data_IF_682886393858
#
_entry.id   IF_682886393858
#
_cell.length_a   1.000
_cell.length_b   1.000
_cell.length_c   1.000
_cell.angle_alpha   90.00
_cell.angle_beta   90.00
_cell.angle_gamma   90.00
#
_symmetry.space_group_name_H-M   'P 1'
#
loop_
_entity.id
_entity.type
_entity.pdbx_description
1 polymer ?
#
# COMPACT_ATOMS: atom_id res chain seq x y z
N UNK A 1 -9.24 32.03 -32.80
CA UNK A 1 -10.16 32.31 -31.69
C UNK A 1 -9.88 32.79 -30.53
N UNK A 2 -9.39 31.57 -30.02
CA UNK A 2 -8.26 31.52 -28.85
C UNK A 2 -7.37 32.63 -28.55
N UNK A 3 -5.96 33.09 -29.57
CA UNK A 3 -5.36 34.15 -29.10
C UNK A 3 -5.94 35.27 -29.79
N UNK A 4 -6.98 35.86 -30.19
CA UNK A 4 -7.89 36.81 -30.44
C UNK A 4 -8.54 37.17 -29.20
N UNK A 5 -8.98 36.13 -28.41
CA UNK A 5 -9.75 36.19 -26.93
C UNK A 5 -8.56 36.51 -25.89
N UNK A 6 -7.31 35.84 -25.81
CA UNK A 6 -6.21 36.44 -25.32
C UNK A 6 -5.92 37.42 -25.36
N UNK A 7 -5.87 38.12 -26.40
CA UNK A 7 -5.28 39.53 -27.23
C UNK A 7 -6.61 40.54 -25.85
N UNK A 8 -7.84 40.19 -26.30
CA UNK A 8 -8.74 41.13 -25.72
C UNK A 8 -9.10 41.19 -24.45
N UNK A 9 -8.78 39.89 -23.85
CA UNK A 9 -8.70 39.78 -22.43
C UNK A 9 -7.57 40.73 -21.50
N UNK A 10 -6.20 40.54 -22.37
CA UNK A 10 -4.82 41.24 -21.84
C UNK A 10 -5.06 42.55 -21.87
N UNK A 11 -5.87 43.05 -23.20
CA UNK A 11 -6.47 43.92 -22.99
C UNK A 11 -6.96 45.22 -22.44
N UNK A 12 -7.74 44.34 -22.02
CA UNK A 12 -9.29 44.64 -20.73
C UNK A 12 -8.74 44.62 -19.70
N UNK A 13 -7.85 44.09 -18.78
CA UNK A 13 -6.97 43.99 -17.97
C UNK A 13 -5.89 45.22 -17.42
N UNK A 14 -5.51 45.66 -18.86
CA UNK A 14 -4.45 46.95 -19.12
C UNK A 14 -5.30 48.01 -18.52
N UNK A 15 -6.46 47.95 -18.59
CA UNK A 15 -7.29 49.11 -18.77
C UNK A 15 -8.53 49.35 -17.28
N UNK A 16 -8.30 48.64 -16.74
CA UNK A 16 -9.02 48.76 -14.99
C UNK A 16 -8.56 47.20 -13.96
N UNK A 17 -7.44 47.94 -13.43
CA UNK A 17 -6.42 47.19 -12.57
C UNK A 17 -7.86 46.00 -11.59
N UNK A 18 -8.66 46.66 -11.21
CA UNK A 18 -9.90 46.46 -10.12
C UNK A 18 -10.54 45.75 -10.29
N UNK A 19 -11.15 45.10 -11.44
CA UNK A 19 -11.30 44.15 -12.40
C UNK A 19 -11.50 43.01 -12.85
N UNK A 20 -9.71 42.78 -12.46
CA UNK A 20 -9.11 41.59 -13.24
C UNK A 20 -9.86 40.37 -11.76
N UNK A 21 -10.60 39.84 -12.43
CA UNK A 21 -10.44 38.39 -11.32
C UNK A 21 -8.90 37.34 -11.79
N UNK A 22 -8.84 37.20 -10.77
CA UNK A 22 -6.93 36.83 -10.17
C UNK A 22 -7.40 35.50 -11.42
N UNK A 23 -6.22 35.78 -12.67
CA UNK A 23 -6.52 34.92 -13.78
C UNK A 23 -5.98 33.39 -13.34
N UNK A 24 -6.02 33.13 -12.10
CA UNK A 24 -5.87 31.67 -11.30
C UNK A 24 -6.97 31.61 -10.44
N UNK A 25 -8.84 31.07 -10.96
CA UNK A 25 -9.63 30.98 -10.37
C UNK A 25 -9.62 29.53 -9.17
N UNK A 26 -8.77 28.78 -9.74
CA UNK A 26 -8.14 28.24 -8.33
C UNK A 26 -8.19 28.20 -7.14
N UNK A 27 -7.38 29.22 -7.11
CA UNK A 27 -7.20 30.16 -5.76
C UNK A 27 -8.53 30.00 -4.89
N UNK A 28 -9.57 30.16 -5.38
CA UNK A 28 -11.03 30.88 -4.69
C UNK A 28 -12.04 29.38 -4.78
N UNK A 29 -11.45 28.03 -4.80
CA UNK A 29 -11.74 27.18 -4.07
C UNK A 29 -11.40 26.30 -3.09
N UNK A 30 -12.10 25.88 -2.27
CA UNK A 30 -11.90 25.76 -0.96
C UNK A 30 -11.67 24.42 -0.46
N UNK A 31 -12.29 23.74 -1.30
CA UNK A 31 -11.92 22.06 -1.11
C UNK A 31 -11.08 21.45 -2.30
N UNK A 32 -10.53 20.26 -1.51
CA UNK A 32 -9.80 19.75 -2.40
C UNK A 32 -10.79 18.76 -3.72
N UNK A 33 -11.52 18.19 -3.04
CA UNK A 33 -12.42 17.54 -4.47
C UNK A 33 -12.70 18.38 -5.81
N UNK A 34 -13.24 19.51 -5.27
CA UNK A 34 -13.71 20.21 -6.29
C UNK A 34 -12.23 21.10 -6.70
N UNK A 35 -10.99 21.25 -6.10
CA UNK A 35 -10.04 21.80 -6.58
C UNK A 35 -9.81 20.74 -7.91
N UNK A 36 -9.26 19.64 -7.42
CA UNK A 36 -8.78 18.60 -8.69
C UNK A 36 -9.72 18.51 -10.01
N UNK A 37 -11.16 19.03 -9.42
CA UNK A 37 -12.02 18.47 -10.74
C UNK A 37 -12.35 19.89 -11.18
N UNK A 38 -11.38 21.28 -11.23
CA UNK A 38 -11.32 22.42 -11.50
C UNK A 38 -10.95 22.65 -12.83
N UNK A 39 -10.31 23.36 -13.25
CA UNK A 39 -9.44 24.16 -14.19
C UNK A 39 -9.79 25.88 -14.01
N UNK A 40 -8.91 26.45 -14.02
CA UNK A 40 -8.91 28.19 -14.65
C UNK A 40 -9.08 28.64 -15.78
N UNK A 41 -9.38 30.04 -15.35
CA UNK A 41 -9.91 30.30 -16.74
C UNK A 41 -9.03 30.57 -17.95
N UNK A 42 -7.97 29.93 -18.20
CA UNK A 42 -7.78 29.22 -19.13
C UNK A 42 -7.26 27.80 -19.37
N UNK A 43 -7.99 27.09 -18.60
CA UNK A 43 -8.45 25.55 -18.85
C UNK A 43 -7.42 24.77 -18.62
N UNK A 44 -6.13 25.54 -17.75
CA UNK A 44 -5.18 24.69 -16.91
C UNK A 44 -5.77 23.95 -16.03
N UNK A 45 -5.30 22.52 -15.47
CA UNK A 45 -5.91 21.53 -14.46
C UNK A 45 -5.51 23.01 -13.21
N UNK A 46 -6.12 22.49 -11.85
CA UNK A 46 -6.06 23.04 -10.70
C UNK A 46 -5.25 21.24 -10.04
N UNK A 47 -4.78 22.10 -8.77
CA UNK A 47 -4.20 21.25 -7.86
C UNK A 47 -3.90 21.75 -6.35
N UNK A 48 -4.34 20.49 -5.71
CA UNK A 48 -4.66 20.92 -4.40
C UNK A 48 -3.39 20.57 -3.45
N UNK A 49 -2.64 21.87 -2.64
CA UNK A 49 -1.77 21.78 -1.98
C UNK A 49 -2.16 21.24 -0.42
N UNK A 50 -1.90 19.80 0.01
CA UNK A 50 -2.21 19.58 1.32
C UNK A 50 -1.62 20.26 2.89
N UNK A 51 -0.50 20.65 2.72
CA UNK A 51 0.15 21.14 3.55
C UNK A 51 -0.20 22.53 3.68
N UNK A 52 -0.87 23.46 2.82
CA UNK A 52 -1.49 24.58 3.04
C UNK A 52 -2.96 24.75 2.96
N UNK A 53 -3.41 23.71 2.83
CA UNK A 53 -4.73 23.54 2.65
C UNK A 53 -5.72 24.54 1.18
N UNK A 54 -4.83 24.41 0.35
CA UNK A 54 -4.98 25.99 -0.72
C UNK A 54 -5.07 24.77 -2.40
N UNK A 55 -6.00 25.87 -2.92
CA UNK A 55 -6.26 25.10 -4.21
C UNK A 55 -5.12 26.10 -5.14
N UNK A 56 -4.62 25.90 -6.51
CA UNK A 56 -3.43 26.37 -7.22
C UNK A 56 -3.84 26.19 -8.67
N UNK A 57 -3.30 26.85 -9.48
CA UNK A 57 -3.66 26.29 -10.97
C UNK A 57 -1.58 25.76 -11.61
N UNK A 58 -1.74 25.00 -12.08
CA UNK A 58 -0.91 24.00 -12.52
C UNK A 58 0.35 24.81 -13.33
N UNK A 59 -0.01 26.27 -13.48
CA UNK A 59 0.81 26.80 -14.23
C UNK A 59 1.46 28.28 -12.77
N UNK A 60 0.80 28.15 -11.59
CA UNK A 60 1.00 28.67 -10.75
C UNK A 60 2.42 28.55 -10.45
N UNK A 61 3.27 29.44 -10.41
CA UNK A 61 4.89 29.37 -9.69
C UNK A 61 5.05 29.82 -8.15
N UNK A 62 3.81 29.00 -7.20
CA UNK A 62 3.53 29.09 -6.06
C UNK A 62 4.53 28.82 -5.02
N UNK A 63 5.69 29.22 -4.79
CA UNK A 63 6.84 28.79 -3.80
C UNK A 63 6.92 27.65 -2.47
N UNK A 64 5.05 27.66 -2.45
CA UNK A 64 5.02 26.95 -0.88
C UNK A 64 4.20 25.66 -0.69
N UNK A 65 4.33 25.13 -1.97
CA UNK A 65 3.91 23.64 -1.61
C UNK A 65 4.92 22.88 -2.12
N UNK A 66 5.17 21.80 -1.29
CA UNK A 66 5.69 20.79 -1.53
C UNK A 66 5.99 20.04 -3.08
N UNK A 67 6.52 19.37 -3.84
CA UNK A 67 6.41 18.44 -4.46
C UNK A 67 5.20 17.28 -4.42
N UNK A 68 6.05 16.69 -3.55
CA UNK A 68 5.14 15.62 -2.50
C UNK A 68 3.50 16.16 -1.83
N UNK A 69 3.32 17.58 -1.54
CA UNK A 69 2.54 17.92 -1.05
C UNK A 69 1.21 18.26 -2.08
N UNK A 70 1.27 17.83 -3.39
CA UNK A 70 0.63 18.18 -4.31
C UNK A 70 -0.57 17.24 -4.34
N UNK A 71 -1.74 17.28 -4.56
CA UNK A 71 -2.79 16.62 -4.63
C UNK A 71 -3.35 16.50 -5.89
N UNK A 72 -3.56 15.51 -7.45
CA UNK A 72 -3.45 15.87 -9.00
C UNK A 72 -5.14 15.40 -8.58
N UNK A 73 -5.15 14.06 -7.92
CA UNK A 73 -6.41 13.41 -8.22
C UNK A 73 -7.44 13.40 -6.89
N UNK A 74 -8.55 13.31 -7.48
CA UNK A 74 -9.73 13.29 -5.80
C UNK A 74 -9.64 12.29 -4.80
N UNK A 75 -9.28 10.67 -5.26
CA UNK A 75 -8.99 10.21 -4.78
C UNK A 75 -8.14 10.02 -3.57
N UNK A 76 -6.72 10.94 -3.90
CA UNK A 76 -6.08 11.35 -3.13
C UNK A 76 -6.18 12.91 -2.07
N UNK A 77 -7.43 13.27 -2.22
CA UNK A 77 -7.35 14.21 -1.21
C UNK A 77 -7.58 13.52 0.33
N UNK A 78 -7.19 14.78 1.17
CA UNK A 78 -7.19 14.47 2.73
C UNK A 78 -8.60 14.48 2.95
N UNK A 79 -8.73 13.11 4.08
CA UNK A 79 -9.90 12.09 4.64
C UNK A 79 -10.05 12.85 6.06
N UNK A 80 -11.24 12.78 6.68
CA UNK A 80 -11.17 13.04 7.74
C UNK A 80 -11.08 11.15 8.69
N UNK A 81 -9.87 11.44 9.55
CA UNK A 81 -9.28 9.68 10.10
C UNK A 81 -9.99 9.59 11.59
N UNK A 82 -10.32 10.66 11.72
CA UNK A 82 -11.02 10.94 13.84
C UNK A 82 -11.89 9.83 13.64
N UNK A 83 -12.11 8.72 13.24
CA UNK A 83 -13.50 8.20 13.48
C UNK A 83 -12.69 6.68 12.57
N UNK A 84 -11.46 6.60 12.38
CA UNK A 84 -11.01 5.59 11.62
C UNK A 84 -10.23 4.64 13.38
N UNK A 85 -11.08 3.31 13.23
CA UNK A 85 -10.02 2.51 14.62
C UNK A 85 -9.23 1.75 13.81
N UNK A 86 -8.17 1.72 14.03
CA UNK A 86 -7.17 0.80 13.73
C UNK A 86 -7.09 -0.07 15.46
N UNK A 87 -7.12 -1.60 15.34
CA UNK A 87 -6.78 -2.52 16.10
C UNK A 87 -5.27 -3.19 16.18
N UNK A 88 -4.39 -2.29 17.01
CA UNK A 88 -3.21 -2.48 17.08
C UNK A 88 -3.03 -4.00 18.07
N UNK A 89 -3.61 -4.56 18.95
CA UNK A 89 -3.88 -5.90 19.17
C UNK A 89 -4.54 -6.71 18.18
N UNK A 90 -4.98 -6.76 17.37
CA UNK A 90 -4.86 -7.24 16.22
C UNK A 90 -3.54 -7.27 15.14
N UNK A 91 -3.00 -6.45 15.58
CA UNK A 91 -2.11 -6.41 14.43
C UNK A 91 -0.54 -6.88 15.01
N UNK A 92 -0.96 -7.29 16.27
CA UNK A 92 0.66 -7.64 17.24
C UNK A 92 0.14 -9.31 17.60
N UNK A 93 -1.26 -9.52 17.73
CA UNK A 93 -1.50 -11.40 18.30
C UNK A 93 -2.04 -11.80 17.68
N UNK A 94 -2.38 -11.45 15.72
CA UNK A 94 -2.82 -12.13 14.48
C UNK A 94 -1.58 -12.13 13.39
N UNK A 95 -1.51 -10.95 13.31
CA UNK A 95 -0.88 -10.54 11.94
C UNK A 95 0.27 -10.39 11.86
N UNK A 96 1.27 -10.26 13.03
CA UNK A 96 2.66 -10.12 13.13
C UNK A 96 2.95 -11.72 12.84
N UNK A 97 2.85 -12.43 13.83
CA UNK A 97 2.92 -13.93 14.17
C UNK A 97 2.76 -14.76 12.39
N UNK A 98 1.61 -14.53 12.12
CA UNK A 98 1.24 -14.79 10.41
C UNK A 98 2.48 -14.56 9.47
N UNK A 99 2.92 -13.50 9.29
CA UNK A 99 3.83 -12.67 8.68
C UNK A 99 5.16 -12.81 8.93
N UNK A 100 5.26 -12.82 10.31
CA UNK A 100 6.62 -13.11 10.57
C UNK A 100 7.17 -15.08 10.22
N UNK A 101 6.34 -15.83 10.81
CA UNK A 101 6.28 -16.97 10.27
C UNK A 101 6.47 -17.64 8.57
N UNK A 102 5.82 -16.77 7.94
CA UNK A 102 6.34 -16.67 6.21
C UNK A 102 8.35 -17.07 6.11
N UNK A 103 8.92 -16.55 6.83
CA UNK A 103 10.17 -16.81 7.07
C UNK A 103 10.80 -17.70 7.21
N UNK A 104 10.69 -18.96 7.71
CA UNK A 104 10.57 -20.35 8.49
C UNK A 104 10.91 -21.11 7.19
N UNK A 105 12.45 -21.64 7.01
CA UNK A 105 12.56 -22.16 5.67
C UNK A 105 12.20 -23.81 5.60
N UNK A 106 11.20 -23.74 6.42
CA UNK A 106 10.65 -25.52 5.97
C UNK A 106 8.79 -25.92 6.43
N UNK A 107 8.50 -26.15 5.82
CA UNK A 107 7.10 -26.58 6.73
C UNK A 107 7.14 -26.89 7.91
N UNK A 108 8.07 -27.82 8.59
CA UNK A 108 8.08 -27.89 9.84
C UNK A 108 8.46 -27.26 10.65
N UNK A 109 9.23 -25.85 10.67
CA UNK A 109 9.74 -24.79 11.23
C UNK A 109 8.28 -24.00 10.80
N UNK A 110 7.59 -23.72 10.36
CA UNK A 110 6.37 -22.78 9.80
C UNK A 110 5.28 -23.74 10.68
N UNK A 111 5.00 -24.72 10.65
CA UNK A 111 4.31 -25.38 11.20
C UNK A 111 4.47 -25.26 13.06
N UNK A 112 5.49 -25.00 13.13
CA UNK A 112 6.23 -25.19 14.57
C UNK A 112 6.29 -23.97 14.95
N UNK A 113 6.53 -22.75 14.41
CA UNK A 113 5.94 -21.45 14.80
C UNK A 113 4.97 -20.87 14.94
N UNK A 114 4.00 -21.62 14.03
CA UNK A 114 2.62 -20.86 14.21
C UNK A 114 2.02 -21.72 15.48
N UNK A 115 1.95 -23.55 15.80
CA UNK A 115 1.63 -23.96 16.99
C UNK A 115 2.24 -23.19 18.00
N UNK A 116 3.25 -22.31 18.15
CA UNK A 116 3.66 -21.62 19.37
C UNK A 116 2.63 -20.60 19.87
N UNK A 117 2.36 -19.83 18.59
CA UNK A 117 1.32 -18.66 18.83
C UNK A 117 -0.50 -19.16 18.60
N UNK A 118 -0.97 -20.19 18.24
CA UNK A 118 -2.19 -20.71 17.60
C UNK A 118 -2.56 -21.81 18.05
N UNK A 119 -1.40 -22.72 18.79
CA UNK A 119 -1.76 -24.16 18.92
C UNK A 119 -2.67 -24.02 19.99
N UNK A 120 -2.39 -23.65 20.91
CA UNK A 120 -3.90 -23.42 22.43
C UNK A 120 -4.89 -23.55 21.65
N UNK A 121 -5.92 -24.28 21.91
CA UNK A 121 -6.95 -24.38 21.43
C UNK A 121 -7.56 -24.97 19.84
N UNK A 122 -6.47 -25.39 19.31
CA UNK A 122 -6.59 -25.75 17.57
C UNK A 122 -7.07 -24.79 16.51
N UNK A 123 -6.68 -23.21 16.84
CA UNK A 123 -7.04 -22.24 16.45
C UNK A 123 -6.56 -21.96 14.80
N UNK A 124 -5.64 -22.94 14.28
CA UNK A 124 -5.09 -22.75 12.89
C UNK A 124 -4.91 -23.97 12.35
N UNK A 125 -5.34 -24.11 11.20
CA UNK A 125 -5.22 -25.40 10.54
C UNK A 125 -4.36 -24.58 9.21
N UNK A 126 -2.93 -25.11 8.83
CA UNK A 126 -2.56 -24.48 7.76
C UNK A 126 -2.79 -25.52 6.85
N UNK A 127 -3.31 -25.14 5.58
CA UNK A 127 -4.07 -25.86 4.61
C UNK A 127 -3.07 -26.11 3.54
N UNK A 128 -1.73 -25.40 2.89
CA UNK A 128 -0.74 -25.59 2.29
C UNK A 128 0.48 -24.40 2.53
N UNK A 129 1.90 -24.58 1.74
CA UNK A 129 2.99 -23.94 1.61
C UNK A 129 3.08 -23.98 0.07
N UNK A 130 3.84 -22.61 -0.22
CA UNK A 130 4.19 -22.88 -1.86
C UNK A 130 5.26 -21.92 -1.97
N UNK A 131 6.38 -22.82 -2.60
CA UNK A 131 6.99 -22.15 -2.74
C UNK A 131 7.91 -21.94 -4.63
N UNK A 132 8.14 -20.63 -5.05
CA UNK A 132 8.46 -20.43 -6.29
C UNK A 132 9.97 -19.91 -6.89
N UNK A 133 10.58 -19.48 -7.89
CA UNK A 133 11.27 -18.56 -8.29
C UNK A 133 10.47 -17.29 -8.30
N UNK A 134 10.61 -16.10 -8.09
CA UNK A 134 9.49 -15.21 -8.42
C UNK A 134 10.18 -14.45 -10.10
N UNK A 135 10.82 -14.89 -10.30
CA UNK A 135 11.17 -14.50 -12.16
C UNK A 135 12.00 -15.56 -12.44
N UNK A 136 12.47 -15.22 -14.01
CA UNK A 136 12.94 -16.02 -14.77
C UNK A 136 14.60 -16.10 -14.40
N UNK A 137 15.06 -15.49 -13.63
CA UNK A 137 16.48 -15.29 -13.08
C UNK A 137 16.82 -16.60 -12.43
N UNK A 138 16.14 -16.99 -11.51
CA UNK A 138 15.59 -18.21 -10.66
C UNK A 138 17.00 -17.69 -9.62
N UNK A 139 17.00 -16.30 -9.36
CA UNK A 139 17.60 -15.82 -8.24
C UNK A 139 17.20 -15.89 -6.91
N UNK A 140 15.97 -15.45 -6.78
CA UNK A 140 14.78 -14.65 -5.97
C UNK A 140 13.69 -16.06 -5.49
N UNK A 141 13.30 -16.33 -4.32
CA UNK A 141 12.49 -17.09 -4.53
C UNK A 141 11.21 -16.49 -3.58
N UNK A 142 9.89 -16.70 -4.28
CA UNK A 142 8.56 -15.99 -3.76
C UNK A 142 7.84 -17.15 -2.87
N UNK A 143 7.39 -16.97 -1.39
CA UNK A 143 6.80 -18.01 -0.59
C UNK A 143 5.62 -17.21 -0.30
N UNK A 144 4.73 -18.44 -0.34
CA UNK A 144 3.30 -18.23 0.20
C UNK A 144 2.85 -19.29 1.27
N UNK A 145 2.15 -18.95 1.93
CA UNK A 145 0.94 -20.22 2.78
C UNK A 145 -0.42 -19.85 2.80
N UNK A 146 -1.35 -20.57 2.88
CA UNK A 146 -2.77 -20.65 3.08
C UNK A 146 -3.02 -21.54 4.31
N UNK A 147 -3.78 -20.39 5.30
CA UNK A 147 -4.40 -21.22 6.24
C UNK A 147 -5.14 -20.89 6.87
N UNK A 148 -6.24 -21.50 7.51
CA UNK A 148 -7.85 -21.28 8.35
C UNK A 148 -7.92 -21.22 10.02
N UNK A 149 -7.67 -19.58 9.99
CA UNK A 149 -8.31 -19.15 11.64
C UNK A 149 -10.00 -19.79 11.71
N UNK A 150 -9.62 -21.01 12.59
CA UNK A 150 -10.98 -21.61 12.84
C UNK A 150 -12.29 -20.68 13.90
N UNK A 151 -11.51 -19.73 14.44
CA UNK A 151 -12.13 -19.19 15.48
C UNK A 151 -12.87 -17.24 15.13
N UNK A 152 -12.32 -17.09 14.06
CA UNK A 152 -12.55 -16.43 12.90
C UNK A 152 -13.54 -16.30 11.63
N UNK A 153 -13.49 -17.63 11.43
CA UNK A 153 -14.48 -18.19 9.76
C UNK A 153 -13.58 -16.75 8.86
N UNK A 154 -11.99 -17.71 9.11
CA UNK A 154 -10.95 -17.05 8.22
C UNK A 154 -9.96 -17.70 7.19
N UNK A 155 -10.13 -18.11 5.86
CA UNK A 155 -8.50 -17.93 5.42
C UNK A 155 -7.44 -17.13 5.33
N UNK A 156 -6.83 -17.36 6.10
CA UNK A 156 -5.46 -16.58 5.70
C UNK A 156 -4.09 -16.55 4.17
N UNK A 157 -4.54 -16.07 3.38
CA UNK A 157 -2.81 -15.92 2.34
C UNK A 157 -2.26 -15.25 2.65
N UNK A 158 -0.59 -15.54 3.44
CA UNK A 158 0.46 -15.05 3.59
C UNK A 158 1.39 -14.74 2.88
N UNK A 159 2.00 -13.83 2.29
CA UNK A 159 3.22 -13.59 1.61
C UNK A 159 3.89 -13.37 1.95
N UNK A 160 5.21 -13.59 1.67
CA UNK A 160 6.67 -14.05 2.66
C UNK A 160 7.52 -12.25 1.67
N UNK A 161 8.15 -11.59 1.82
CA UNK A 161 9.29 -10.55 1.19
C UNK A 161 10.07 -11.01 1.18
N UNK A 162 10.92 -10.62 0.58
CA UNK A 162 12.53 -10.87 -0.31
C UNK A 162 13.26 -10.91 0.95
N UNK A 163 13.96 -11.75 0.91
CA UNK A 163 14.88 -12.34 1.85
C UNK A 163 16.87 -11.77 1.26
N UNK A 164 16.74 -11.07 0.26
CA UNK A 164 17.99 -10.43 -0.32
C UNK A 164 17.88 -8.64 -0.54
N UNK A 165 16.83 -8.27 0.26
CA UNK A 165 16.18 -7.40 -0.20
C UNK A 165 17.32 -5.85 -0.35
N UNK A 166 18.18 -6.40 1.18
CA UNK A 166 18.79 -5.52 1.32
C UNK A 166 20.31 -5.16 0.38
N UNK A 167 20.71 -6.30 -0.42
CA UNK A 167 21.40 -6.13 -1.71
C UNK A 167 20.80 -5.37 -2.64
N UNK A 168 19.60 -5.66 -2.92
CA UNK A 168 18.62 -5.16 -3.80
C UNK A 168 18.18 -3.54 -3.64
N UNK A 169 18.53 -2.98 -2.60
CA UNK A 169 18.11 -1.12 -2.33
C UNK A 169 19.29 -0.63 -2.55
N UNK A 170 20.61 -1.76 -2.03
CA UNK A 170 21.79 -1.11 -2.06
C UNK A 170 22.64 -0.56 -3.09
N UNK A 171 22.03 -1.67 -4.39
CA UNK A 171 22.48 -2.05 -5.69
C UNK A 171 21.30 -0.84 -6.26
N UNK A 172 20.07 -0.69 -5.91
CA UNK A 172 19.70 1.15 -6.38
C UNK A 172 17.84 0.53 -6.58
N UNK A 173 17.78 1.61 -7.31
CA UNK A 173 15.97 1.66 -6.86
C UNK A 173 15.50 1.04 -8.19
N UNK A 174 16.00 0.67 -9.39
CA UNK A 174 15.43 -0.28 -10.36
C UNK A 174 15.14 -1.42 -10.09
N UNK A 175 15.35 -1.87 -9.20
CA UNK A 175 14.30 -2.94 -8.55
C UNK A 175 12.93 -2.72 -8.88
N UNK A 176 12.47 -1.55 -8.25
CA UNK A 176 11.23 -0.72 -8.14
C UNK A 176 10.59 -0.32 -9.79
N UNK A 177 11.40 -0.41 -10.73
CA UNK A 177 11.29 0.29 -11.64
C UNK A 177 11.26 -0.90 -13.28
N UNK A 178 10.54 -2.15 -12.57
CA UNK A 178 10.35 -3.01 -13.71
C UNK A 178 9.02 -2.03 -14.68
N UNK A 179 8.84 -2.75 -15.89
CA UNK A 179 7.81 -2.79 -16.68
C UNK A 179 6.18 -2.65 -16.16
N UNK A 180 5.40 -1.29 -16.40
CA UNK A 180 4.36 -1.93 -15.54
C UNK A 180 3.57 -2.31 -16.82
N UNK A 181 2.34 -2.86 -16.49
CA UNK A 181 1.48 -4.24 -17.53
C UNK A 181 0.11 -4.35 -16.61
N UNK A 182 -1.03 -3.61 -17.95
CA UNK A 182 -2.41 -3.75 -17.79
C UNK A 182 -2.78 -5.04 -16.45
N UNK A 183 -3.58 -4.65 -15.26
CA UNK A 183 -4.23 -5.45 -14.36
C UNK A 183 -5.74 -5.73 -14.72
N UNK A 184 -5.84 -6.83 -15.19
CA UNK A 184 -7.32 -7.10 -15.88
C UNK A 184 -8.54 -6.89 -14.86
N UNK A 185 -7.98 -7.07 -13.46
CA UNK A 185 -9.53 -7.36 -12.75
C UNK A 185 -9.82 -6.15 -12.14
N UNK A 186 -8.84 -4.86 -12.61
CA UNK A 186 -8.67 -3.39 -12.01
C UNK A 186 -8.53 -2.57 -13.92
N UNK A 187 -8.69 -1.18 -13.98
CA UNK A 187 -8.26 -0.60 -14.89
C UNK A 187 -6.99 0.03 -14.79
N UNK A 188 -6.56 -0.10 -13.98
CA UNK A 188 -4.66 0.33 -13.45
C UNK A 188 -4.16 -0.66 -14.61
N UNK A 189 -3.02 -0.13 -14.20
CA UNK A 189 -1.91 -0.79 -14.02
C UNK A 189 -0.97 -1.16 -13.11
N UNK A 190 0.14 -2.60 -12.77
CA UNK A 190 0.47 -3.03 -11.69
C UNK A 190 1.95 -3.64 -12.44
N UNK A 191 2.88 -3.34 -11.47
CA UNK A 191 4.42 -3.66 -12.24
C UNK A 191 4.34 -5.14 -12.28
N UNK A 192 4.95 -5.78 -13.69
CA UNK A 192 4.93 -6.92 -14.38
C UNK A 192 5.77 -8.21 -13.38
N UNK A 193 7.05 -7.86 -12.63
CA UNK A 193 7.15 -8.61 -11.55
C UNK A 193 6.09 -9.01 -10.67
N UNK A 194 5.66 -8.01 -9.76
CA UNK A 194 4.78 -8.50 -9.00
C UNK A 194 3.79 -9.57 -9.27
N UNK A 195 3.29 -8.95 -10.69
CA UNK A 195 2.48 -9.84 -11.37
C UNK A 195 1.86 -10.77 -11.77
N UNK A 196 3.35 -11.48 -12.30
CA UNK A 196 4.05 -12.65 -12.83
C UNK A 196 4.07 -13.49 -11.40
N UNK A 197 4.66 -12.55 -10.67
CA UNK A 197 5.41 -13.90 -8.95
C UNK A 197 3.97 -14.42 -8.44
N UNK A 198 2.77 -13.25 -8.64
CA UNK A 198 1.61 -13.61 -7.83
C UNK A 198 0.32 -14.61 -8.70
N UNK A 199 0.47 -14.20 -10.35
CA UNK A 199 0.24 -15.68 -11.23
C UNK A 199 1.12 -16.92 -10.88
N UNK A 200 2.49 -16.89 -10.64
CA UNK A 200 2.76 -18.11 -10.61
C UNK A 200 2.24 -19.01 -9.34
N UNK A 201 2.47 -18.65 -7.77
CA UNK A 201 2.21 -18.60 -6.43
C UNK A 201 0.46 -19.16 -6.98
N UNK A 202 -0.24 -18.35 -7.48
CA UNK A 202 -1.62 -18.39 -7.89
C UNK A 202 -1.73 -19.72 -8.49
N UNK A 203 -1.34 -20.39 -9.25
CA UNK A 203 -1.64 -21.33 -10.46
C UNK A 203 -0.62 -22.53 -9.57
N UNK A 204 0.37 -22.51 -9.02
CA UNK A 204 1.04 -23.76 -8.31
C UNK A 204 0.14 -24.11 -7.03
N UNK A 205 -1.05 -23.49 -6.57
CA UNK A 205 -1.75 -24.25 -6.02
C UNK A 205 -2.64 -23.17 -5.16
N UNK A 206 -2.67 -21.79 -4.75
CA UNK A 206 -3.35 -20.88 -3.70
C UNK A 206 -4.78 -21.22 -4.68
N UNK A 207 -5.07 -21.19 -6.26
CA UNK A 207 -6.09 -21.09 -6.44
C UNK A 207 -7.38 -22.15 -5.55
N UNK A 208 -6.46 -23.37 -5.87
CA UNK A 208 -7.00 -24.83 -5.70
C UNK A 208 -7.54 -24.43 -3.77
N UNK A 209 -6.66 -24.01 -2.90
CA UNK A 209 -6.71 -23.75 -2.08
C UNK A 209 -8.04 -22.50 -1.80
N UNK A 210 -8.18 -21.53 -1.85
CA UNK A 210 -9.31 -20.73 -2.24
C UNK A 210 -10.50 -21.21 -2.41
N UNK A 211 -11.04 -21.68 -3.41
CA UNK A 211 -11.73 -22.71 -3.95
C UNK A 211 -12.00 -23.87 -3.33
N UNK A 212 -11.46 -24.66 -2.77
CA UNK A 212 -11.27 -25.30 -1.45
C UNK A 212 -12.29 -24.94 -0.71
N UNK A 213 -11.65 -23.65 0.04
CA UNK A 213 -12.68 -23.17 1.12
C UNK A 213 -13.38 -22.35 1.04
N UNK A 214 -13.50 -21.91 -0.05
CA UNK A 214 -15.57 -20.87 -0.37
C UNK A 214 -16.35 -22.28 -0.59
N UNK A 215 -15.86 -23.47 -0.90
CA UNK A 215 -16.82 -24.55 -0.97
C UNK A 215 -16.95 -24.93 0.37
N UNK A 216 -16.47 -25.23 1.15
CA UNK A 216 -16.75 -26.05 2.60
C UNK A 216 -17.26 -25.14 3.70
N UNK A 217 -16.75 -23.95 3.40
CA UNK A 217 -16.63 -23.05 4.51
C UNK A 217 -18.22 -21.69 3.84
N UNK A 218 -18.86 -21.64 5.02
CA UNK A 218 -19.91 -20.82 4.76
C UNK A 218 -19.60 -19.35 5.02
N UNK A 219 -19.96 -18.44 4.53
CA UNK A 219 -19.50 -17.31 4.85
C UNK A 219 -18.51 -16.77 5.09
N UNK A 220 -17.31 -17.79 4.97
CA UNK A 220 -15.83 -17.45 4.94
C UNK A 220 -15.30 -16.31 4.83
N UNK A 221 -14.47 -15.51 5.70
CA UNK A 221 -13.35 -14.78 5.20
C UNK A 221 -12.16 -14.86 4.67
N UNK A 222 -11.84 -13.91 3.79
CA UNK A 222 -10.23 -14.22 3.25
C UNK A 222 -9.78 -12.63 3.48
N UNK A 223 -8.55 -13.10 3.99
CA UNK A 223 -7.72 -12.06 4.20
C UNK A 223 -6.37 -12.17 4.45
N UNK A 224 -5.57 -11.24 3.95
CA UNK A 224 -4.70 -11.48 3.02
C UNK A 224 -3.30 -10.51 4.09
N UNK A 225 -1.77 -10.97 3.80
CA UNK A 225 -1.02 -10.43 4.79
C UNK A 225 0.03 -10.68 4.51
N UNK A 226 1.36 -9.32 4.24
CA UNK A 226 2.68 -9.90 3.64
C UNK A 226 3.51 -8.51 4.09
N UNK A 227 4.54 -8.55 4.25
CA UNK A 227 5.71 -8.08 4.15
C UNK A 227 6.65 -7.72 3.02
N UNK A 228 7.28 -6.24 3.06
CA UNK A 228 7.56 -5.76 1.85
C UNK A 228 7.15 -6.04 0.47
N UNK A 229 7.62 -7.13 -0.14
CA UNK A 229 7.66 -7.63 -1.51
C UNK A 229 6.29 -8.42 -1.36
N UNK A 230 6.35 -9.35 -0.32
CA UNK A 230 5.21 -9.91 -0.05
C UNK A 230 4.01 -9.28 0.59
N UNK A 231 3.98 -8.17 0.90
CA UNK A 231 2.62 -6.76 1.02
C UNK A 231 2.25 -6.34 -0.63
N UNK A 232 3.14 -6.28 -1.57
CA UNK A 232 2.60 -6.21 -3.05
C UNK A 232 2.37 -7.73 -3.48
N UNK A 233 2.75 -8.35 -3.46
CA UNK A 233 1.77 -9.41 -3.79
C UNK A 233 0.40 -10.07 -3.08
N UNK A 234 0.26 -9.66 -1.61
CA UNK A 234 -1.04 -9.67 -0.84
C UNK A 234 -2.01 -8.38 -1.36
N UNK A 235 -1.51 -7.58 -1.82
CA UNK A 235 -2.35 -6.26 -2.69
C UNK A 235 -2.84 -6.78 -3.84
N UNK A 236 -2.12 -7.36 -4.43
CA UNK A 236 -2.76 -8.11 -5.97
C UNK A 236 -3.61 -9.11 -5.59
N UNK A 237 -3.01 -10.25 -4.65
CA UNK A 237 -4.12 -11.33 -4.57
C UNK A 237 -5.57 -10.60 -3.79
N UNK A 238 -5.40 -10.19 -3.08
CA UNK A 238 -6.81 -9.62 -2.28
C UNK A 238 -7.78 -8.87 -3.43
N UNK A 239 -7.17 -7.66 -4.51
CA UNK A 239 -7.99 -7.49 -5.55
C UNK A 239 -8.47 -8.10 -6.57
N UNK A 240 -7.94 -9.35 -6.86
CA UNK A 240 -7.77 -10.27 -7.43
C UNK A 240 -8.89 -11.57 -6.95
N UNK A 241 -8.71 -12.07 -6.10
CA UNK A 241 -9.65 -13.10 -5.34
C UNK A 241 -10.94 -12.60 -4.94
N UNK A 242 -11.08 -10.98 -4.54
CA UNK A 242 -12.13 -10.32 -4.23
C UNK A 242 -12.89 -9.65 -5.73
N UNK A 243 -12.40 -9.55 -6.87
CA UNK A 243 -13.15 -9.43 -7.92
C UNK A 243 -13.48 -10.92 -8.62
N UNK A 244 -12.56 -12.01 -9.14
CA UNK A 244 -12.94 -13.01 -9.42
C UNK A 244 -13.80 -13.62 -8.88
N UNK A 245 -13.88 -13.94 -7.66
CA UNK A 245 -14.90 -15.09 -6.95
C UNK A 245 -16.13 -13.94 -6.43
N UNK A 246 -16.19 -12.57 -6.78
CA UNK A 246 -17.21 -11.80 -6.64
C UNK A 246 -17.59 -11.66 -4.85
N UNK A 247 -16.53 -11.27 -3.72
CA UNK A 247 -16.30 -11.32 -2.72
C UNK A 247 -16.62 -10.03 -1.64
N UNK A 248 -17.75 -10.27 -1.12
CA UNK A 248 -17.83 -8.73 -0.59
C UNK A 248 -16.85 -8.05 0.18
N UNK A 249 -16.42 -7.22 0.51
CA UNK A 249 -15.68 -6.10 0.75
C UNK A 249 -15.66 -6.27 2.32
N UNK A 250 -16.80 -6.59 3.01
CA UNK A 250 -16.64 -6.66 4.41
C UNK A 250 -16.31 -7.97 4.46
N UNK A 251 -15.83 -8.95 3.78
CA UNK A 251 -15.29 -9.90 3.63
C UNK A 251 -13.70 -10.32 3.83
N UNK A 252 -13.73 -9.35 2.84
CA UNK A 252 -12.31 -9.03 2.82
C UNK A 252 -10.90 -8.27 3.83
N UNK A 253 -10.07 -8.43 3.72
CA UNK A 253 -9.06 -7.58 4.57
C UNK A 253 -7.48 -7.72 4.04
N UNK A 254 -7.05 -6.46 4.22
CA UNK A 254 -5.67 -6.59 3.85
C UNK A 254 -4.28 -6.24 4.55
N UNK A 255 -3.71 -7.17 5.38
CA UNK A 255 -2.94 -5.94 5.91
C UNK A 255 -1.11 -6.10 5.33
N UNK A 256 -0.69 -5.20 5.36
CA UNK A 256 1.00 -5.12 4.72
C UNK A 256 1.43 -4.76 5.78
N UNK A 257 3.03 -5.56 5.82
CA UNK A 257 4.12 -4.20 6.64
C UNK A 257 4.86 -3.71 5.56
N UNK A 258 5.52 -2.73 5.77
CA UNK A 258 6.35 -1.86 4.76
C UNK A 258 6.53 -2.32 3.17
N UNK A 259 5.30 -1.95 2.77
CA UNK A 259 4.69 -2.05 1.57
C UNK A 259 5.40 -1.71 0.69
N UNK A 260 5.95 -1.52 -0.47
CA UNK A 260 6.17 -1.01 -1.74
C UNK A 260 4.89 -0.48 -2.61
N UNK A 261 5.16 0.26 -3.06
CA UNK A 261 3.96 1.36 -4.01
C UNK A 261 3.97 0.35 -5.23
N UNK A 262 2.97 -0.75 -6.25
CA UNK A 262 2.71 -1.60 -6.84
C UNK A 262 2.25 -0.91 -8.17
N UNK A 263 1.45 -0.06 -8.47
CA UNK A 263 0.61 -0.12 -9.58
C UNK A 263 0.40 1.61 -9.52
N UNK A 264 -0.96 1.95 -10.49
CA UNK A 264 -1.09 3.09 -10.45
C UNK A 264 -2.14 4.05 -9.35
N UNK A 265 -2.73 4.94 -9.59
CA UNK A 265 -3.70 5.49 -9.20
C UNK A 265 -5.06 4.50 -9.21
N UNK A 266 -5.11 4.04 -10.56
CA UNK A 266 -6.85 3.00 -10.68
C UNK A 266 -6.41 1.67 -10.16
N UNK A 267 -5.24 1.25 -10.09
CA UNK A 267 -5.41 -0.20 -9.07
C UNK A 267 -5.61 0.41 -7.90
N UNK A 268 -5.14 1.45 -7.31
CA UNK A 268 -5.69 1.86 -5.65
C UNK A 268 -6.25 2.39 -5.52
N UNK A 269 -7.59 2.91 -6.38
CA UNK A 269 -8.88 3.25 -5.76
C UNK A 269 -9.96 2.11 -6.12
N UNK A 270 -9.43 1.61 -7.44
CA UNK A 270 -10.08 0.01 -7.66
C UNK A 270 -10.01 -1.06 -6.10
N UNK A 271 -8.86 -0.99 -5.73
CA UNK A 271 -8.06 -1.82 -4.39
C UNK A 271 -9.37 -1.58 -3.41
N UNK A 272 -8.92 -0.01 -3.14
CA UNK A 272 -10.14 0.11 -2.19
C UNK A 272 -11.19 -0.31 -2.10
N UNK A 273 -12.13 -0.24 -3.32
CA UNK A 273 -13.59 -0.63 -3.36
C UNK A 273 -13.70 -2.37 -3.55
N UNK A 274 -12.99 -3.15 -3.60
CA UNK A 274 -12.93 -4.22 -3.66
C UNK A 274 -12.36 -4.65 -1.83
N UNK A 275 -11.42 -4.02 -1.29
CA UNK A 275 -10.69 -4.88 -0.58
C UNK A 275 -10.82 -3.38 0.62
N UNK A 276 -12.17 -3.11 1.42
CA UNK A 276 -12.68 -1.72 2.40
C UNK A 276 -11.26 -1.53 3.37
N UNK A 277 -11.40 -2.78 4.10
CA UNK A 277 -10.65 -3.34 5.01
C UNK A 277 -8.98 -3.61 5.04
N UNK A 278 -8.49 -2.37 4.52
CA UNK A 278 -6.71 -2.77 4.20
C UNK A 278 -6.17 -1.17 4.76
N UNK A 279 -4.88 -2.20 5.81
CA UNK A 279 -4.06 -1.65 6.43
C UNK A 279 -2.75 -1.80 6.17
N UNK A 280 -1.81 -0.63 5.92
CA UNK A 280 -0.34 -0.61 5.66
C UNK A 280 0.24 0.07 6.85
N UNK A 281 0.67 -0.99 7.49
CA UNK A 281 1.95 -0.46 8.69
C UNK A 281 3.16 -0.11 8.28
N UNK A 282 3.67 0.94 9.17
CA UNK A 282 5.01 1.80 8.38
C UNK A 282 5.50 1.71 9.34
N UNK A 283 7.14 1.16 9.78
CA UNK A 283 7.86 1.95 10.90
C UNK A 283 8.79 2.88 10.37
N UNK A 284 8.63 3.67 11.48
CA UNK A 284 10.09 4.82 11.73
C UNK A 284 10.53 5.56 10.14
N UNK A 285 11.51 4.97 9.27
CA UNK A 285 12.20 5.22 8.51
C UNK A 285 12.67 4.40 7.73
N UNK A 286 11.69 3.46 7.12
CA UNK A 286 11.37 2.36 6.33
C UNK A 286 11.80 2.70 4.80
N UNK A 287 12.57 2.66 4.19
CA UNK A 287 12.67 3.13 2.87
C UNK A 287 11.20 2.89 2.00
N UNK A 288 11.24 1.61 2.13
CA UNK A 288 10.27 0.61 1.08
C UNK A 288 9.06 1.35 1.28
N UNK A 289 8.16 1.68 1.91
CA UNK A 289 6.99 2.65 1.46
C UNK A 289 6.99 3.34 0.56
N UNK A 290 8.34 4.25 0.76
CA UNK A 290 8.90 5.35 -0.07
C UNK A 290 8.79 5.07 -1.94
N UNK A 291 9.03 3.29 -1.65
CA UNK A 291 9.65 2.78 -3.34
C UNK A 291 8.34 2.50 -3.73
N UNK A 292 8.34 2.75 -5.69
CA UNK A 292 8.78 3.60 -6.42
C UNK A 292 8.59 5.09 -6.06
N UNK A 293 9.06 6.02 -6.77
CA UNK A 293 8.70 7.46 -6.44
C UNK A 293 7.73 7.90 -6.89
N UNK A 294 6.40 8.43 -6.75
CA UNK A 294 5.24 9.21 -7.51
C UNK A 294 5.58 9.64 -8.56
N UNK A 295 6.28 10.26 -8.89
CA UNK A 295 6.99 11.54 -10.09
C UNK A 295 8.09 10.72 -10.78
N UNK A 296 7.78 10.40 -12.17
CA UNK A 296 8.78 10.61 -13.07
C UNK A 296 8.65 12.06 -14.04
N UNK A 297 9.44 12.86 -14.44
CA UNK A 297 9.10 14.02 -15.60
C UNK A 297 8.23 14.26 -15.95
N UNK A 298 7.65 13.24 -16.20
CA UNK A 298 6.93 13.22 -17.72
C UNK A 298 5.91 12.40 -17.91
N UNK A 299 5.13 11.84 -16.59
CA UNK A 299 3.78 11.19 -16.25
C UNK A 299 3.67 11.38 -14.50
N UNK A 300 3.17 12.46 -14.26
CA UNK A 300 2.93 12.72 -12.82
C UNK A 300 1.65 12.04 -12.60
N UNK A 301 0.33 11.65 -13.56
CA UNK A 301 -0.85 11.07 -13.53
C UNK A 301 -0.62 9.09 -13.61
N UNK A 302 0.56 8.78 -14.09
CA UNK A 302 0.83 7.42 -13.82
C UNK A 302 1.84 6.59 -12.92
N UNK A 303 1.45 7.84 -12.34
CA UNK A 303 2.89 7.30 -10.65
C UNK A 303 2.62 6.24 -9.97
N UNK A 304 3.53 5.54 -9.61
CA UNK A 304 3.30 4.47 -8.36
C UNK A 304 2.26 5.24 -7.54
N UNK A 305 1.06 4.68 -6.82
CA UNK A 305 0.52 4.82 -6.21
C UNK A 305 0.37 3.63 -4.83
N UNK A 306 -0.09 3.99 -3.94
CA UNK A 306 -0.48 3.76 -2.50
C UNK A 306 -1.75 3.81 -2.33
N UNK A 307 -2.61 2.24 -1.82
CA UNK A 307 -4.24 2.30 -1.85
C UNK A 307 -4.58 3.21 -0.59
N UNK A 308 -5.59 2.58 0.72
CA UNK A 308 -5.70 3.02 2.12
C UNK A 308 -5.16 1.92 2.55
N UNK A 309 -5.42 2.41 4.42
CA UNK A 309 -4.75 3.40 4.86
C UNK A 309 -3.67 3.07 5.67
N UNK A 310 -3.14 3.93 5.84
CA UNK A 310 -1.27 4.10 6.25
C UNK A 310 -1.20 4.07 8.11
N UNK A 311 -0.81 3.39 8.29
CA UNK A 311 -0.57 3.53 9.91
C UNK A 311 1.03 3.71 10.24
N UNK A 312 1.48 5.06 10.69
CA UNK A 312 2.86 5.00 10.74
C UNK A 312 3.36 5.12 12.12
N UNK A 313 4.17 4.88 12.80
CA UNK A 313 4.83 4.15 13.90
C UNK A 313 6.37 5.16 13.80
N UNK A 314 6.45 6.71 14.40
CA UNK A 314 7.19 7.59 13.85
C UNK A 314 8.25 7.29 14.98
N UNK A 315 8.50 6.57 16.16
CA UNK A 315 9.55 6.24 16.90
C UNK A 315 9.72 5.50 17.99
N UNK A 316 9.58 4.10 16.50
CA UNK A 316 9.00 2.67 17.28
C UNK A 316 8.07 2.45 17.53
N UNK A 317 8.10 1.21 17.66
CA UNK A 317 6.87 0.14 17.86
C UNK A 317 6.59 -0.61 19.51
N UNK A 318 7.03 -0.62 20.42
CA UNK A 318 7.33 -1.04 21.48
C UNK A 318 5.68 -0.87 21.65
N UNK A 319 5.31 -1.80 22.58
CA UNK A 319 3.73 -1.47 23.38
C UNK A 319 3.51 -0.29 23.74
N UNK A 320 2.06 0.46 23.26
CA UNK A 320 1.96 1.44 23.78
C UNK A 320 2.70 3.06 22.96
N UNK A 321 3.30 2.70 21.99
CA UNK A 321 3.75 3.13 21.03
C UNK A 321 2.78 4.33 20.07
N UNK A 322 3.28 5.54 19.76
CA UNK A 322 2.06 6.72 19.51
C UNK A 322 2.31 6.13 17.91
N UNK A 323 1.61 6.18 17.39
CA UNK A 323 0.88 6.13 16.00
C UNK A 323 0.44 7.52 15.31
N UNK A 324 0.53 7.57 14.02
CA UNK A 324 -0.51 8.41 13.48
C UNK A 324 -1.14 7.62 12.42
N UNK A 325 -2.10 7.90 12.20
CA UNK A 325 -3.05 7.38 10.76
C UNK A 325 -3.02 8.44 9.40
N UNK A 326 -2.89 7.99 8.37
CA UNK A 326 -2.83 8.73 6.92
C UNK A 326 -3.88 9.42 6.61
N UNK A 327 -3.86 10.67 6.44
CA UNK A 327 -5.33 11.39 5.90
C UNK A 327 -5.59 11.06 4.44
N UNK A 328 -4.85 10.49 3.85
CA UNK A 328 -4.94 10.49 2.43
C UNK A 328 -4.28 8.63 1.89
N UNK A 329 -4.67 8.13 1.05
CA UNK A 329 -3.99 6.56 0.40
C UNK A 329 -2.90 6.83 0.28
N UNK A 330 -2.16 7.77 -0.54
CA UNK A 330 -0.70 7.87 -0.49
C UNK A 330 -1.03 9.27 0.48
N UNK A 331 -0.06 9.31 1.31
CA UNK A 331 0.86 10.22 2.27
C UNK A 331 1.83 10.53 2.41
N UNK A 332 2.16 11.92 2.78
CA UNK A 332 3.39 12.19 3.49
C UNK A 332 3.78 11.68 4.97
N UNK A 333 3.34 10.74 5.62
CA UNK A 333 2.97 10.30 6.91
C UNK A 333 4.30 9.63 7.24
N UNK A 334 5.59 9.29 6.99
CA UNK A 334 6.35 8.71 6.92
C UNK A 334 7.45 9.09 5.46
N UNK A 335 7.34 10.08 4.62
CA UNK A 335 7.94 10.04 3.08
C UNK A 335 9.36 11.00 3.01
N UNK A 336 9.90 11.31 4.06
CA UNK A 336 10.97 12.05 4.10
C UNK A 336 12.13 11.47 5.25
N UNK A 337 11.98 10.71 5.52
CA UNK A 337 13.05 10.46 6.89
C UNK A 337 14.20 10.34 6.35
N UNK A 338 14.79 10.92 5.62
CA UNK A 338 16.62 11.08 4.64
C UNK A 338 16.88 11.53 6.34
N UNK A 339 18.44 10.95 7.13
CA UNK A 339 18.60 9.76 6.88
C UNK A 339 17.79 8.51 7.05
N UNK A 340 16.92 7.53 5.88
CA UNK A 340 16.53 6.22 6.04
C UNK A 340 17.40 5.09 6.98
N UNK A 341 16.74 4.65 7.71
CA UNK A 341 17.34 2.94 8.23
C UNK A 341 16.50 1.90 7.51
N UNK A 342 17.18 1.17 6.92
CA UNK A 342 16.50 -0.14 6.36
C UNK A 342 16.03 -1.41 7.55
N UNK A 343 16.95 -1.12 8.46
CA UNK A 343 16.56 -2.11 9.53
C UNK A 343 15.25 -1.67 10.75
N UNK A 344 14.94 -0.69 10.08
CA UNK A 344 13.44 -0.06 10.43
C UNK A 344 12.19 -1.28 9.53
N UNK A 345 12.82 -1.62 8.38
CA UNK A 345 11.94 -2.09 7.62
C UNK A 345 11.94 -4.01 7.78
N UNK A 346 12.75 -4.56 8.47
CA UNK A 346 12.67 -5.90 9.09
C UNK A 346 12.20 -5.96 10.76
N UNK A 347 11.94 -4.85 11.70
CA UNK A 347 11.60 -4.59 12.71
C UNK A 347 10.22 -4.52 12.55
N UNK A 348 9.23 -5.29 13.07
CA UNK A 348 8.32 -4.49 13.54
C UNK A 348 7.16 -5.09 14.99
N UNK A 349 6.41 -3.95 15.62
CA UNK A 349 6.57 -4.59 16.49
C UNK A 349 7.34 -4.74 18.31
N UNK A 350 9.00 -4.54 17.56
CA UNK A 350 9.87 -5.02 18.31
C UNK A 350 10.29 -6.38 18.39
N UNK A 351 9.72 -6.93 16.95
CA UNK A 351 9.91 -8.07 16.57
C UNK A 351 10.95 -8.22 15.21
N UNK A 352 12.10 -8.66 15.11
CA UNK A 352 12.84 -8.64 13.93
C UNK A 352 11.96 -10.29 13.47
N UNK A 353 11.64 -9.80 11.98
CA UNK A 353 10.42 -11.00 11.19
C UNK A 353 11.63 -12.16 10.63
N UNK A 354 12.78 -11.75 10.31
CA UNK A 354 13.41 -12.69 9.62
C UNK A 354 13.93 -14.29 10.19
N UNK A 355 14.35 -13.53 11.77
CA UNK A 355 14.64 -14.35 12.91
C UNK A 355 13.52 -15.02 13.43
N UNK A 356 12.28 -14.62 13.38
CA UNK A 356 11.05 -14.91 14.06
C UNK A 356 10.84 -16.21 14.38
N UNK A 357 10.71 -17.24 13.75
CA UNK A 357 10.07 -18.72 13.35
C UNK A 357 11.19 -19.42 14.55
N UNK A 358 12.51 -18.71 14.60
CA UNK A 358 13.38 -19.27 15.73
C UNK A 358 12.93 -19.62 17.02
N UNK A 359 11.83 -18.91 17.47
CA UNK A 359 11.51 -18.06 18.97
C UNK A 359 10.17 -18.46 19.18
N UNK A 360 8.99 -18.14 17.69
CA UNK A 360 7.83 -18.29 17.73
C UNK A 360 7.44 -16.98 18.69
N UNK A 361 5.67 -17.29 19.19
CA UNK A 361 4.98 -16.50 20.08
C UNK A 361 5.15 -16.41 21.86
N UNK A 362 7.22 -17.22 21.63
CA UNK A 362 7.62 -17.54 23.30
C UNK A 362 8.00 -15.92 23.45
N UNK A 363 7.50 -15.67 24.43
CA UNK A 363 7.55 -14.08 25.42
C UNK A 363 8.99 -13.54 25.43
N UNK A 364 9.85 -14.31 25.34
CA UNK A 364 11.50 -13.72 25.60
C UNK A 364 12.33 -12.50 25.06
N UNK A 365 11.75 -12.13 23.84
CA UNK A 365 12.18 -11.25 23.33
C UNK A 365 11.83 -9.44 22.99
N UNK A 366 11.13 -8.53 23.49
CA UNK A 366 11.31 -7.42 22.87
C UNK A 366 12.72 -7.51 22.24
N UNK A 367 12.90 -6.40 21.20
CA UNK A 367 13.87 -6.40 19.99
C UNK A 367 14.63 -5.65 20.71
N UNK A 368 16.22 -5.79 21.11
CA UNK A 368 16.97 -4.68 21.50
C UNK A 368 16.80 -3.42 21.84
#
# INVERSE_FOLDING_TARGET
MRHLLLLISLLFCMINWSNCAPLDSCSRVDSCSKCVNSTDGFGYKCQWCSASNSCASEQTTTNNCHVDDWTLHEYNCPMNVSNVKYDESFMREIVLPLIAATHAPSYQKLSRSLDTCFGEDDKIEIINAYEIYCDETQITTCFAYSAYLKDRNAMVLVFRGTTTLFQLIDEGISFFLHPKVQFNVTKGVVDGYYLNAFYSLWEKGIQKDVEKILNEKQDVKIWFFGHSLGGGLASIASSYVAKTYGIDGSRTKLVTFGMPRIGDIDLAEAHDELVPDSWRIEHSKDPIPALPPRTFPDDIDKGSFHHNTEIWYPQGMALGANFKIGSAPDTTVGRSVFPFNIEDHFTYFNVYLESWYLKGCNKEDVAP
#
